data_IF_796916149865
#
_entry.id   IF_796916149865
#
_cell.length_a   1.000
_cell.length_b   1.000
_cell.length_c   1.000
_cell.angle_alpha   90.00
_cell.angle_beta   90.00
_cell.angle_gamma   90.00
#
_symmetry.space_group_name_H-M   'P 1'
#
loop_
_entity.id
_entity.type
_entity.pdbx_description
1 polymer ?
#
# COMPACT_ATOMS: atom_id res chain seq x y z
N UNK A 1 3.12 -1.17 -9.13
CA UNK A 1 1.21 -0.56 -9.43
C UNK A 1 0.63 -0.16 -8.42
N UNK A 2 -0.15 0.42 -8.56
CA UNK A 2 -1.35 1.02 -8.37
C UNK A 2 -2.27 0.27 -9.03
N UNK A 3 -2.69 -1.17 -8.79
CA UNK A 3 -3.55 -1.75 -9.55
C UNK A 3 -4.69 -1.45 -10.02
N UNK A 4 -4.97 -0.47 -8.83
CA UNK A 4 -6.22 0.13 -8.94
C UNK A 4 -6.74 1.27 -10.32
N UNK A 5 -5.47 1.63 -10.78
CA UNK A 5 -5.47 2.20 -11.87
C UNK A 5 -5.94 1.38 -13.24
N UNK A 6 -5.14 0.28 -13.26
CA UNK A 6 -5.66 -0.90 -14.59
C UNK A 6 -7.18 -1.07 -13.97
N UNK A 7 -7.66 -1.33 -13.32
CA UNK A 7 -9.09 -1.56 -12.94
C UNK A 7 -10.30 -0.27 -13.33
N UNK A 8 -9.52 0.85 -12.54
CA UNK A 8 -10.24 2.38 -12.96
C UNK A 8 -10.09 1.87 -14.74
N UNK A 9 -8.95 2.29 -15.68
CA UNK A 9 -9.13 2.32 -16.85
C UNK A 9 -10.07 1.14 -18.16
N UNK A 10 -9.83 -0.21 -16.72
CA UNK A 10 -10.96 -1.48 -17.35
C UNK A 10 -12.05 -1.11 -17.14
N UNK A 11 -12.95 -0.69 -16.20
CA UNK A 11 -14.04 -0.25 -16.10
C UNK A 11 -14.69 0.62 -16.76
N UNK A 12 -13.69 1.31 -17.05
CA UNK A 12 -14.49 3.14 -17.93
C UNK A 12 -14.10 2.63 -19.03
N UNK A 13 -13.31 1.55 -19.72
CA UNK A 13 -13.26 1.21 -21.29
C UNK A 13 -14.31 -0.15 -21.45
N UNK A 14 -14.21 -0.66 -20.19
CA UNK A 14 -15.60 -2.11 -20.61
C UNK A 14 -16.19 -2.18 -19.57
N UNK A 15 -17.11 -1.12 -19.09
CA UNK A 15 -17.97 -1.47 -17.65
C UNK A 15 -18.85 -2.59 -17.42
N UNK A 16 -18.91 -3.76 -18.76
CA UNK A 16 -19.67 -4.60 -19.10
C UNK A 16 -18.96 -5.60 -18.17
N UNK A 17 -17.32 -5.75 -18.18
CA UNK A 17 -16.86 -6.68 -17.46
C UNK A 17 -17.26 -7.12 -15.44
N UNK A 18 -17.30 -5.70 -14.95
CA UNK A 18 -18.00 -5.60 -13.45
C UNK A 18 -19.16 -6.01 -13.67
N UNK A 19 -20.08 -6.06 -14.44
CA UNK A 19 -21.34 -7.15 -14.52
C UNK A 19 -21.01 -8.49 -14.34
N UNK A 20 -20.17 -9.18 -15.40
CA UNK A 20 -19.94 -10.09 -15.27
C UNK A 20 -18.98 -11.02 -14.22
N UNK A 21 -17.97 -10.17 -13.51
CA UNK A 21 -17.29 -10.26 -11.97
C UNK A 21 -18.60 -10.47 -10.93
N UNK A 22 -19.75 -9.82 -10.86
CA UNK A 22 -20.64 -10.30 -10.17
C UNK A 22 -22.03 -11.04 -10.72
N UNK A 23 -21.80 -11.60 -11.62
CA UNK A 23 -22.43 -12.76 -12.39
C UNK A 23 -23.94 -12.34 -12.32
N UNK A 24 -23.79 -11.46 -13.28
CA UNK A 24 -24.60 -9.91 -13.95
C UNK A 24 -24.54 -10.59 -15.53
N UNK A 25 -25.71 -10.15 -16.60
CA UNK A 25 -25.75 -10.11 -17.98
C UNK A 25 -24.47 -8.74 -17.84
N UNK A 26 -23.77 -8.78 -19.06
CA UNK A 26 -23.13 -8.13 -19.44
C UNK A 26 -23.63 -6.88 -20.16
N UNK A 27 -24.78 -6.83 -20.37
CA UNK A 27 -25.66 -6.00 -21.26
C UNK A 27 -26.23 -5.12 -20.11
N UNK A 28 -26.85 -5.24 -18.83
CA UNK A 28 -26.55 -3.67 -17.72
C UNK A 28 -26.10 -3.21 -17.64
N UNK A 29 -24.57 -2.87 -18.02
CA UNK A 29 -24.13 -2.04 -17.73
C UNK A 29 -24.39 -0.90 -19.24
N UNK A 30 -25.26 -1.29 -20.29
CA UNK A 30 -25.56 -0.11 -21.10
C UNK A 30 -26.51 0.57 -20.15
N UNK A 31 -27.37 0.35 -18.85
CA UNK A 31 -27.87 0.99 -18.32
C UNK A 31 -27.46 1.96 -16.86
N UNK A 32 -25.77 1.48 -16.88
CA UNK A 32 -25.28 1.79 -16.08
C UNK A 32 -24.22 3.47 -16.61
N UNK A 33 -24.01 4.07 -15.91
CA UNK A 33 -22.58 5.27 -16.13
C UNK A 33 -21.25 4.90 -14.80
N UNK A 34 -20.32 4.65 -15.38
CA UNK A 34 -19.03 4.03 -14.52
C UNK A 34 -18.35 5.87 -14.80
N UNK A 35 -18.64 5.99 -13.48
CA UNK A 35 -17.68 7.86 -13.01
C UNK A 35 -16.89 7.64 -11.61
N UNK A 36 -16.44 8.57 -11.64
CA UNK A 36 -15.48 9.12 -10.41
C UNK A 36 -16.58 10.44 -9.87
N UNK A 37 -16.80 10.35 -8.44
CA UNK A 37 -17.47 11.50 -7.65
C UNK A 37 -16.35 11.96 -6.62
N UNK A 38 -15.93 13.07 -7.27
CA UNK A 38 -15.71 13.93 -5.65
C UNK A 38 -16.45 14.70 -4.51
N UNK A 39 -16.24 14.55 -3.31
CA UNK A 39 -17.42 14.78 -2.18
C UNK A 39 -16.57 16.52 -1.92
N UNK A 40 -17.51 17.27 -2.23
CA UNK A 40 -16.89 18.94 -1.73
C UNK A 40 -16.12 19.07 -0.84
N UNK A 41 -16.74 18.48 0.64
CA UNK A 41 -16.43 18.97 1.90
C UNK A 41 -15.20 18.57 2.73
N UNK A 42 -14.42 17.39 2.25
CA UNK A 42 -13.50 16.71 2.04
C UNK A 42 -12.48 16.14 1.13
N UNK A 43 -12.89 16.72 -0.19
CA UNK A 43 -11.89 15.94 -1.33
C UNK A 43 -11.16 14.70 -1.23
N UNK A 44 -12.25 14.16 -0.88
CA UNK A 44 -12.22 12.50 -1.07
C UNK A 44 -13.36 12.44 -2.37
N UNK A 45 -12.44 11.31 -3.24
CA UNK A 45 -12.91 10.29 -4.07
C UNK A 45 -13.62 9.52 -4.14
N UNK A 46 -14.84 9.19 -5.28
CA UNK A 46 -14.91 7.53 -5.00
C UNK A 46 -14.23 7.52 -6.42
N UNK A 47 -13.77 6.88 -6.91
CA UNK A 47 -13.02 6.34 -7.96
C UNK A 47 -14.04 5.31 -8.99
N UNK A 48 -14.78 4.11 -8.15
CA UNK A 48 -15.23 3.30 -8.89
C UNK A 48 -16.69 3.31 -8.48
N UNK A 49 -17.94 4.27 -9.09
CA UNK A 49 -19.00 4.29 -9.05
C UNK A 49 -19.85 3.72 -9.97
N UNK A 50 -20.69 3.01 -9.85
CA UNK A 50 -21.40 2.86 -11.41
C UNK A 50 -23.26 3.07 -11.32
N UNK A 51 -23.37 4.01 -11.64
CA UNK A 51 -24.72 4.64 -11.16
C UNK A 51 -25.56 4.59 -12.36
N UNK A 52 -26.90 4.21 -12.08
CA UNK A 52 -28.30 3.78 -12.74
C UNK A 52 -27.89 5.08 -13.62
N UNK A 53 -28.54 4.95 -14.74
CA UNK A 53 -28.91 5.97 -16.50
C UNK A 53 -30.32 6.42 -15.89
N UNK A 54 -31.31 5.13 -15.64
CA UNK A 54 -32.53 5.55 -15.28
C UNK A 54 -32.81 5.48 -13.36
N UNK A 55 -34.04 6.47 -13.41
CA UNK A 55 -34.60 6.46 -12.12
C UNK A 55 -35.63 5.43 -11.88
N UNK A 56 -35.44 4.35 -12.13
CA UNK A 56 -35.93 2.63 -11.60
C UNK A 56 -35.39 2.75 -10.02
N UNK A 57 -36.43 2.35 -8.91
CA UNK A 57 -35.88 2.65 -7.68
C UNK A 57 -35.50 1.42 -7.21
N UNK A 58 -35.37 0.31 -8.28
CA UNK A 58 -35.02 -0.97 -7.52
C UNK A 58 -33.00 -1.36 -7.94
N UNK A 59 -32.69 -0.90 -8.98
CA UNK A 59 -31.58 -0.85 -9.41
C UNK A 59 -30.54 0.06 -8.53
N UNK A 60 -29.84 -0.92 -7.67
CA UNK A 60 -28.91 -0.37 -6.49
C UNK A 60 -27.55 0.33 -7.64
N UNK A 61 -27.24 1.73 -7.39
CA UNK A 61 -25.48 2.03 -7.69
C UNK A 61 -24.54 0.65 -7.50
N UNK A 62 -23.66 0.89 -7.46
CA UNK A 62 -22.25 0.19 -6.68
C UNK A 62 -21.37 0.71 -6.51
N UNK A 63 -20.84 0.98 -5.57
CA UNK A 63 -19.08 1.09 -4.87
C UNK A 63 -18.59 0.14 -5.07
N UNK A 64 -17.33 0.32 -5.88
CA UNK A 64 -16.26 -0.70 -6.25
C UNK A 64 -15.18 -0.32 -6.02
N UNK A 65 -14.56 -1.07 -4.82
CA UNK A 65 -13.16 -0.65 -4.50
C UNK A 65 -12.25 -1.81 -4.94
N UNK A 66 -10.74 -1.94 -5.45
CA UNK A 66 -10.50 -2.81 -5.88
C UNK A 66 -8.73 -2.93 -4.77
N UNK A 67 -8.61 -3.84 -4.07
CA UNK A 67 -7.47 -4.42 -2.73
C UNK A 67 -6.55 -5.48 -3.51
N UNK A 68 -5.34 -4.93 -3.84
CA UNK A 68 -4.43 -5.96 -3.95
C UNK A 68 -2.86 -5.70 -2.88
N UNK A 69 -3.43 -5.56 -2.37
CA UNK A 69 -2.17 -5.24 -1.16
C UNK A 69 -2.96 -5.21 0.15
N UNK A 70 -2.95 -5.76 1.26
CA UNK A 70 -3.09 -5.88 2.61
C UNK A 70 -3.40 -4.11 2.85
N UNK A 71 -4.45 -3.44 3.34
CA UNK A 71 -4.62 -2.45 3.83
C UNK A 71 -5.84 -2.49 5.51
N UNK A 72 -5.32 -2.72 6.46
CA UNK A 72 -6.26 -2.61 7.33
C UNK A 72 -6.94 -1.14 7.83
N UNK A 73 -6.77 -0.75 6.91
CA UNK A 73 -7.87 0.92 7.29
C UNK A 73 -9.16 0.73 6.34
N UNK A 74 -8.78 -0.63 4.91
CA UNK A 74 -9.78 0.23 3.97
C UNK A 74 -11.03 0.40 4.33
N UNK A 75 -11.72 -0.48 5.52
CA UNK A 75 -13.29 -0.80 5.37
C UNK A 75 -13.56 0.34 6.37
N UNK A 76 -13.14 1.20 6.60
CA UNK A 76 -13.30 2.70 7.61
C UNK A 76 -13.27 3.46 6.73
N UNK A 77 -12.01 3.41 5.96
CA UNK A 77 -12.74 4.81 4.33
C UNK A 77 -13.19 4.49 3.37
N UNK A 78 -13.57 3.11 3.50
CA UNK A 78 -14.78 2.85 2.41
C UNK A 78 -16.49 3.07 2.78
N UNK A 79 -16.76 2.02 4.25
CA UNK A 79 -17.45 3.29 4.91
C UNK A 79 -17.95 4.23 4.97
N UNK A 80 -16.73 4.85 5.83
CA UNK A 80 -16.86 6.23 5.53
C UNK A 80 -17.29 7.26 4.20
N UNK A 81 -16.79 6.73 3.39
CA UNK A 81 -16.90 7.30 1.82
C UNK A 81 -18.79 6.66 1.77
N UNK A 82 -18.89 5.92 1.89
CA UNK A 82 -20.32 5.32 1.32
C UNK A 82 -21.30 5.88 1.92
N UNK A 83 -21.10 6.85 3.61
CA UNK A 83 -21.89 7.29 4.23
C UNK A 83 -22.37 8.83 4.02
N UNK A 84 -20.65 9.93 3.65
CA UNK A 84 -20.79 10.47 3.27
C UNK A 84 -21.39 10.90 1.59
N UNK A 85 -21.03 10.13 1.11
CA UNK A 85 -21.62 10.50 0.00
C UNK A 85 -23.68 10.09 -0.17
N UNK A 86 -24.14 8.99 0.29
CA UNK A 86 -24.87 9.21 0.66
C UNK A 86 -25.88 10.64 1.57
N UNK A 87 -24.72 11.26 2.59
CA UNK A 87 -25.28 12.15 3.73
C UNK A 87 -25.67 12.98 2.46
N UNK A 88 -24.46 13.22 1.45
CA UNK A 88 -24.65 13.97 0.32
C UNK A 88 -25.65 14.66 -0.90
N UNK A 89 -25.62 13.30 -1.44
CA UNK A 89 -25.96 13.24 -2.47
C UNK A 89 -27.36 12.45 -2.41
N UNK A 90 -27.77 11.84 -1.12
CA UNK A 90 -29.37 11.18 -1.01
C UNK A 90 -29.91 10.68 -2.45
N UNK A 91 -29.36 9.40 -2.82
CA UNK A 91 -29.67 9.36 -4.48
C UNK A 91 -30.29 8.10 -4.20
N UNK A 92 -31.89 8.40 -5.10
CA UNK A 92 -33.04 7.31 -5.39
C UNK A 92 -32.93 5.78 -5.29
N UNK A 93 -31.86 5.47 -5.11
CA UNK A 93 -31.32 3.93 -5.48
C UNK A 93 -30.78 2.98 -4.27
N UNK A 94 -31.05 1.69 -4.21
CA UNK A 94 -30.33 1.49 -2.95
C UNK A 94 -28.79 1.10 -3.56
N UNK A 95 -28.20 0.70 -2.44
CA UNK A 95 -26.63 0.59 -2.69
C UNK A 95 -26.04 -0.61 -2.92
N UNK A 96 -24.69 -0.81 -3.44
CA UNK A 96 -24.34 -2.00 -3.31
C UNK A 96 -22.48 -1.75 -3.08
N UNK A 97 -21.85 -2.39 -2.16
CA UNK A 97 -20.33 -2.40 -2.06
C UNK A 97 -19.97 -3.66 -2.79
N UNK A 98 -19.18 -3.32 -3.72
CA UNK A 98 -18.01 -4.69 -4.08
C UNK A 98 -16.68 -4.40 -3.99
N UNK A 99 -15.92 -5.33 -3.33
CA UNK A 99 -14.60 -5.30 -3.09
C UNK A 99 -14.32 -6.55 -3.92
N UNK A 100 -12.86 -6.01 -4.70
CA UNK A 100 -12.23 -7.03 -5.72
C UNK A 100 -10.87 -7.21 -5.25
N UNK A 101 -10.71 -8.54 -4.68
CA UNK A 101 -9.77 -9.11 -3.86
C UNK A 101 -8.80 -9.60 -4.79
N UNK A 102 -7.36 -9.77 -5.01
CA UNK A 102 -6.22 -10.57 -5.80
C UNK A 102 -6.43 -12.13 -5.46
N UNK A 103 -6.75 -12.25 -4.00
CA UNK A 103 -6.62 -13.35 -3.34
C UNK A 103 -7.06 -12.48 -2.02
N UNK A 104 -8.01 -14.10 -1.09
CA UNK A 104 -8.69 -14.23 0.25
C UNK A 104 -7.30 -13.66 1.62
N UNK A 105 -6.05 -13.84 1.34
CA UNK A 105 -5.18 -13.15 2.33
C UNK A 105 -4.55 -12.15 2.74
N UNK A 106 -5.09 -11.50 1.41
CA UNK A 106 -4.70 -9.84 1.26
C UNK A 106 -6.05 -8.78 2.13
N UNK A 107 -7.45 -9.81 2.37
CA UNK A 107 -8.32 -8.98 3.54
C UNK A 107 -7.80 -8.82 4.30
N UNK A 108 -8.35 -7.90 4.58
CA UNK A 108 -7.97 -7.50 6.61
C UNK A 108 -8.98 -7.01 6.92
N UNK A 109 -10.21 -8.24 7.34
CA UNK A 109 -11.46 -8.04 8.16
C UNK A 109 -11.43 -7.28 9.38
N UNK A 110 -12.18 -6.64 9.63
CA UNK A 110 -12.46 -6.02 10.77
C UNK A 110 -13.44 -6.16 11.99
N UNK A 111 -13.79 -7.20 12.26
CA UNK A 111 -14.85 -7.82 12.92
C UNK A 111 -15.63 -6.88 14.14
N UNK A 112 -14.53 -6.53 14.60
CA UNK A 112 -15.11 -5.97 15.61
C UNK A 112 -16.02 -4.83 15.24
N UNK A 113 -15.39 -3.91 14.47
CA UNK A 113 -16.20 -2.80 13.65
C UNK A 113 -17.49 -3.02 12.97
N UNK A 114 -16.69 -4.09 11.80
CA UNK A 114 -17.65 -4.00 10.58
C UNK A 114 -18.28 -5.21 10.52
N UNK A 115 -17.90 -6.13 11.21
CA UNK A 115 -19.05 -7.72 11.06
C UNK A 115 -20.19 -7.91 10.49
N UNK A 116 -20.67 -7.09 11.31
CA UNK A 116 -22.71 -6.99 11.05
C UNK A 116 -22.12 -6.21 9.31
N UNK A 117 -21.75 -5.11 9.09
CA UNK A 117 -22.03 -4.48 7.58
C UNK A 117 -21.33 -5.47 6.46
N UNK A 118 -20.14 -6.39 6.86
CA UNK A 118 -19.46 -7.22 5.90
C UNK A 118 -21.05 -8.72 5.75
N UNK A 119 -21.18 -8.94 6.55
CA UNK A 119 -22.49 -9.74 6.66
C UNK A 119 -23.47 -9.55 5.70
N UNK A 120 -23.83 -8.00 5.22
CA UNK A 120 -24.75 -7.73 4.36
C UNK A 120 -24.76 -8.23 3.25
N UNK A 121 -25.91 -8.53 2.11
CA UNK A 121 -26.22 -8.95 1.43
C UNK A 121 -25.53 -7.89 0.44
N UNK A 122 -25.72 -6.38 0.76
CA UNK A 122 -25.26 -5.26 0.31
C UNK A 122 -23.60 -5.34 -0.25
N UNK A 123 -22.81 -6.11 0.48
CA UNK A 123 -21.62 -6.29 0.95
C UNK A 123 -20.64 -7.80 -0.11
N UNK A 124 -20.71 -7.33 -1.24
CA UNK A 124 -19.98 -8.32 -1.51
C UNK A 124 -18.27 -8.40 -1.63
N UNK A 125 -17.71 -9.63 -1.39
CA UNK A 125 -16.25 -9.39 -1.54
C UNK A 125 -16.22 -10.87 -2.69
N UNK A 126 -15.61 -10.12 -3.77
CA UNK A 126 -14.97 -11.02 -5.03
C UNK A 126 -13.46 -11.55 -5.05
N UNK A 127 -13.08 -12.89 -4.67
CA UNK A 127 -11.61 -13.07 -5.12
C UNK A 127 -11.14 -13.59 -6.19
N UNK A 128 -10.22 -12.80 -6.75
CA UNK A 128 -10.08 -13.11 -8.43
C UNK A 128 -9.32 -14.80 -8.76
N UNK A 129 -8.72 -15.03 -7.54
CA UNK A 129 -8.65 -16.73 -7.58
C UNK A 129 -9.69 -17.77 -7.19
N UNK A 130 -10.59 -17.53 -6.52
CA UNK A 130 -11.84 -18.14 -6.48
C UNK A 130 -13.08 -18.02 -6.88
N UNK A 131 -13.03 -17.74 -8.46
CA UNK A 131 -13.98 -17.54 -9.32
C UNK A 131 -14.48 -18.64 -9.51
N UNK A 132 -15.62 -19.22 -9.71
CA UNK A 132 -16.60 -20.20 -10.64
C UNK A 132 -16.49 -20.28 -11.71
N UNK A 133 -16.58 -21.34 -12.24
CA UNK A 133 -16.42 -22.07 -13.95
C UNK A 133 -17.33 -21.60 -14.92
N UNK A 134 -18.50 -20.68 -14.48
CA UNK A 134 -19.17 -20.02 -15.17
C UNK A 134 -18.53 -18.54 -15.35
N UNK A 135 -18.40 -18.14 -14.60
CA UNK A 135 -16.98 -16.52 -14.66
C UNK A 135 -15.90 -17.02 -15.67
N UNK A 136 -15.50 -18.12 -15.42
CA UNK A 136 -14.03 -18.73 -16.04
C UNK A 136 -14.21 -18.67 -17.35
N UNK A 137 -15.58 -19.09 -18.23
CA UNK A 137 -15.82 -18.87 -19.54
C UNK A 137 -16.00 -17.27 -20.04
N UNK A 138 -15.82 -16.23 -19.22
CA UNK A 138 -16.50 -14.93 -19.58
C UNK A 138 -15.34 -14.12 -20.45
N UNK A 139 -15.08 -13.47 -21.44
CA UNK A 139 -14.31 -12.94 -21.71
C UNK A 139 -13.14 -12.21 -20.82
N UNK A 140 -14.19 -10.94 -20.05
CA UNK A 140 -14.17 -9.84 -19.23
C UNK A 140 -13.46 -10.50 -18.43
N UNK A 141 -14.30 -11.62 -17.31
CA UNK A 141 -13.01 -11.82 -16.47
C UNK A 141 -12.26 -12.42 -16.32
N UNK A 142 -11.84 -13.56 -17.71
CA UNK A 142 -10.49 -14.25 -18.04
C UNK A 142 -9.68 -12.96 -18.61
N UNK A 143 -9.94 -11.74 -18.98
CA UNK A 143 -8.82 -10.03 -19.04
C UNK A 143 -8.76 -9.45 -17.65
N UNK A 144 -9.54 -9.94 -16.42
CA UNK A 144 -9.49 -9.39 -15.13
C UNK A 144 -8.54 -10.59 -14.51
N UNK A 145 -8.54 -11.78 -14.71
CA UNK A 145 -7.57 -12.87 -13.98
C UNK A 145 -6.07 -12.74 -14.63
N UNK A 146 -6.08 -11.51 -15.57
CA UNK A 146 -4.67 -11.91 -16.44
C UNK A 146 -4.07 -10.75 -15.05
N UNK A 147 -4.32 -9.77 -15.04
CA UNK A 147 -3.88 -9.15 -13.67
C UNK A 147 -2.82 -9.78 -12.34
N UNK A 148 -3.67 -11.24 -12.17
CA UNK A 148 -3.13 -11.82 -10.80
C UNK A 148 -2.53 -13.60 -11.51
N UNK A 149 -2.84 -13.47 -12.87
CA UNK A 149 -2.32 -15.04 -13.33
C UNK A 149 -0.38 -14.44 -13.16
N UNK A 150 0.24 -15.62 -12.82
CA UNK A 150 1.87 -15.89 -12.84
C UNK A 150 2.32 -15.52 -13.91
N UNK A 151 3.63 -14.67 -13.98
CA UNK A 151 4.45 -14.44 -15.40
C UNK A 151 4.64 -15.19 -16.56
N UNK A 152 4.56 -16.66 -16.13
CA UNK A 152 5.50 -17.70 -16.41
C UNK A 152 3.93 -18.27 -17.82
N UNK A 153 2.59 -18.11 -17.39
CA UNK A 153 1.44 -17.87 -18.00
C UNK A 153 0.65 -17.50 -18.64
N UNK A 154 1.54 -15.96 -18.07
CA UNK A 154 0.42 -14.87 -18.27
C UNK A 154 0.28 -14.46 -19.97
N UNK A 155 1.55 -14.65 -20.41
CA UNK A 155 1.53 -14.42 -21.97
C UNK A 155 0.91 -15.66 -22.98
N UNK A 156 0.92 -16.94 -22.49
CA UNK A 156 0.04 -18.00 -22.76
C UNK A 156 -2.03 -17.38 -22.83
N UNK A 157 -2.43 -17.19 -21.52
CA UNK A 157 -3.42 -16.66 -21.54
C UNK A 157 -3.85 -15.42 -21.94
N UNK A 158 -2.85 -14.04 -22.11
CA UNK A 158 -3.39 -13.11 -23.22
C UNK A 158 -3.55 -13.29 -24.88
N UNK A 159 -2.51 -14.54 -25.03
CA UNK A 159 -2.70 -15.03 -26.75
C UNK A 159 -4.17 -15.58 -26.26
N UNK A 160 -4.43 -16.41 -26.05
CA UNK A 160 -6.22 -17.10 -25.65
C UNK A 160 -6.68 -16.24 -25.41
N UNK A 161 -6.76 -14.98 -24.98
CA UNK A 161 -8.05 -14.19 -24.95
C UNK A 161 -7.93 -13.05 -25.58
N UNK A 162 -6.89 -12.65 -26.29
CA UNK A 162 -6.79 -12.26 -27.97
C UNK A 162 -7.39 -12.98 -29.43
N UNK A 163 -7.22 -14.21 -29.20
CA UNK A 163 -8.24 -15.34 -30.16
C UNK A 163 -9.27 -15.05 -29.80
N UNK A 164 -10.08 -15.24 -28.67
CA UNK A 164 -11.18 -15.11 -28.23
C UNK A 164 -11.82 -13.95 -27.99
N UNK A 165 -10.74 -13.07 -28.05
CA UNK A 165 -11.78 -11.50 -28.67
C UNK A 165 -12.08 -11.32 -30.21
N UNK A 166 -10.76 -11.92 -30.93
CA UNK A 166 -11.32 -11.65 -32.12
C UNK A 166 -12.21 -12.86 -32.67
N UNK A 167 -12.78 -13.72 -31.96
CA UNK A 167 -13.90 -14.53 -32.57
C UNK A 167 -15.68 -14.20 -32.20
N UNK A 168 -15.16 -13.41 -30.89
CA UNK A 168 -16.76 -13.02 -30.08
C UNK A 168 -16.95 -11.99 -30.25
N UNK A 169 -16.34 -10.88 -30.30
CA UNK A 169 -16.46 -9.51 -30.29
C UNK A 169 -16.48 -9.02 -32.25
N UNK A 170 -18.17 -8.89 -32.51
CA UNK A 170 -17.98 -8.49 -34.28
C UNK A 170 -17.82 -6.43 -34.40
N UNK A 171 -17.94 -5.87 -33.45
CA UNK A 171 -16.96 -4.79 -33.35
C UNK A 171 -15.63 -4.83 -33.45
N UNK A 172 -15.61 -4.03 -34.41
CA UNK A 172 -13.88 -3.82 -34.96
C UNK A 172 -13.22 -2.91 -33.94
N UNK A 173 -14.09 -1.93 -33.38
CA UNK A 173 -13.18 -0.75 -32.13
C UNK A 173 -13.13 -1.37 -30.89
N UNK A 174 -14.48 -2.35 -30.49
CA UNK A 174 -14.44 -2.50 -29.22
C UNK A 174 -13.52 -3.91 -28.57
N UNK A 175 -12.99 -4.85 -30.35
CA UNK A 175 -12.19 -5.64 -30.16
C UNK A 175 -10.86 -4.98 -30.01
N UNK A 176 -10.45 -3.69 -30.67
CA UNK A 176 -8.94 -3.05 -31.00
C UNK A 176 -9.21 -2.69 -29.04
N UNK A 177 -10.02 -2.18 -28.58
CA UNK A 177 -9.92 -1.68 -27.36
C UNK A 177 -9.59 -2.80 -26.47
N UNK A 178 -10.00 -3.50 -26.51
CA UNK A 178 -9.82 -4.92 -25.34
C UNK A 178 -8.41 -5.64 -25.84
N UNK A 179 -8.25 -5.33 -27.04
CA UNK A 179 -6.60 -6.04 -27.34
C UNK A 179 -5.48 -5.43 -26.65
N UNK A 180 -5.81 -3.99 -26.67
CA UNK A 180 -4.99 -3.02 -26.58
C UNK A 180 -5.02 -2.90 -24.70
N UNK A 181 -6.37 -3.63 -24.43
CA UNK A 181 -6.02 -3.59 -22.93
C UNK A 181 -5.36 -4.54 -22.29
N UNK A 182 -5.29 -5.92 -23.16
CA UNK A 182 -4.71 -7.36 -22.87
C UNK A 182 -3.05 -6.78 -23.19
N UNK A 183 -2.48 -6.04 -23.81
CA UNK A 183 -1.56 -5.74 -24.40
C UNK A 183 -0.89 -4.58 -23.31
N UNK A 184 -1.65 -3.70 -22.32
CA UNK A 184 -1.21 -3.04 -21.40
C UNK A 184 -0.94 -3.68 -20.43
N UNK A 185 -1.94 -4.69 -19.86
CA UNK A 185 -1.80 -5.42 -18.78
C UNK A 185 -0.34 -6.40 -18.88
N UNK A 186 -0.40 -6.84 -19.90
CA UNK A 186 0.90 -7.88 -20.09
C UNK A 186 2.14 -7.15 -20.33
N UNK A 187 2.41 -5.80 -21.15
CA UNK A 187 3.51 -4.99 -20.73
C UNK A 187 3.82 -4.71 -18.94
N UNK A 188 2.82 -4.49 -18.50
CA UNK A 188 3.15 -4.46 -16.72
C UNK A 188 3.36 -5.51 -16.25
N UNK A 189 3.12 -6.46 -16.80
CA UNK A 189 3.28 -8.03 -15.58
C UNK A 189 4.40 -8.66 -16.06
N UNK A 190 5.16 -7.56 -17.41
CA UNK A 190 6.74 -8.70 -17.81
C UNK A 190 7.79 -6.87 -18.25
N UNK A 191 7.88 -6.87 -17.10
CA UNK A 191 8.69 -5.34 -17.36
C UNK A 191 9.86 -5.83 -17.98
N UNK A 192 10.82 -6.55 -17.87
CA UNK A 192 11.79 -7.30 -18.41
C UNK A 192 11.83 -7.81 -19.29
N UNK A 193 10.57 -7.92 -20.32
CA UNK A 193 10.18 -7.90 -21.91
C UNK A 193 10.32 -6.55 -22.61
N UNK A 194 11.27 -7.10 -23.89
CA UNK A 194 10.91 -5.79 -25.20
C UNK A 194 9.59 -6.06 -25.37
N UNK A 195 9.04 -5.15 -26.16
CA UNK A 195 7.90 -4.74 -26.65
C UNK A 195 7.87 -5.60 -27.96
N UNK A 196 8.99 -5.71 -28.84
CA UNK A 196 9.12 -6.81 -29.86
C UNK A 196 8.92 -7.99 -29.15
N UNK A 197 9.45 -8.64 -28.30
CA UNK A 197 9.19 -10.16 -27.27
C UNK A 197 7.97 -10.12 -26.98
N UNK A 198 7.17 -9.28 -26.73
CA UNK A 198 5.78 -9.04 -25.72
C UNK A 198 4.70 -9.33 -27.41
N UNK A 199 4.91 -8.58 -28.31
CA UNK A 199 4.46 -8.65 -29.33
C UNK A 199 4.51 -10.01 -30.14
N UNK A 200 5.84 -10.80 -30.25
CA UNK A 200 5.80 -12.10 -30.74
C UNK A 200 5.01 -12.68 -29.95
N UNK A 201 5.10 -12.54 -28.29
CA UNK A 201 4.52 -13.78 -27.75
C UNK A 201 2.93 -13.92 -28.07
N UNK A 202 2.59 -12.44 -28.07
CA UNK A 202 1.19 -12.59 -28.57
C UNK A 202 0.28 -12.88 -29.73
N UNK A 203 1.59 -12.98 -30.65
CA UNK A 203 1.24 -13.40 -31.91
C UNK A 203 1.08 -11.80 -32.74
N UNK A 204 1.25 -10.71 -32.50
CA UNK A 204 0.74 -9.10 -33.13
C UNK A 204 1.88 -9.01 -33.90
N UNK A 205 2.09 -8.45 -34.90
CA UNK A 205 2.54 -7.47 -36.10
C UNK A 205 3.13 -6.11 -35.33
N UNK A 206 2.85 -5.82 -34.78
CA UNK A 206 2.97 -4.40 -33.50
C UNK A 206 2.46 -3.99 -32.60
N UNK A 207 3.06 -3.65 -31.22
CA UNK A 207 2.58 -3.11 -30.05
C UNK A 207 1.68 -1.94 -30.29
N UNK A 208 0.46 -1.44 -30.20
CA UNK A 208 -0.31 -0.18 -30.60
C UNK A 208 0.18 0.83 -29.46
N UNK A 209 0.98 1.94 -29.13
CA UNK A 209 0.91 3.03 -28.69
C UNK A 209 -0.58 3.27 -28.24
N UNK A 210 -0.63 2.81 -26.93
CA UNK A 210 -1.94 3.52 -26.34
C UNK A 210 -1.60 4.74 -25.69
N UNK A 211 -3.25 5.87 -25.33
CA UNK A 211 -2.48 7.12 -24.68
C UNK A 211 -2.71 6.57 -23.37
N UNK A 212 -2.97 5.33 -22.39
CA UNK A 212 -3.05 4.49 -21.36
C UNK A 212 -1.81 4.01 -21.38
N UNK A 213 -1.41 3.66 -22.35
CA UNK A 213 1.04 2.96 -22.30
C UNK A 213 1.51 4.77 -22.26
N UNK A 214 1.06 5.29 -22.49
CA UNK A 214 1.92 6.88 -23.11
C UNK A 214 2.02 7.35 -21.14
N UNK A 215 0.79 7.03 -21.01
CA UNK A 215 0.47 7.82 -19.43
C UNK A 215 1.47 7.21 -18.25
N UNK A 216 0.68 5.62 -18.44
CA UNK A 216 1.28 5.01 -17.55
C UNK A 216 2.91 4.06 -17.46
N UNK A 217 3.84 4.62 -18.87
CA UNK A 217 4.80 4.55 -19.16
C UNK A 217 5.40 5.47 -18.64
N UNK A 218 5.08 6.81 -18.60
CA UNK A 218 5.78 7.89 -17.94
C UNK A 218 5.49 7.75 -16.23
N UNK A 219 4.19 7.69 -16.22
CA UNK A 219 4.01 7.42 -14.46
C UNK A 219 5.47 6.45 -13.94
N UNK A 220 5.63 5.20 -14.24
CA UNK A 220 6.50 4.00 -14.36
C UNK A 220 7.87 4.61 -14.42
N UNK A 221 8.28 4.97 -15.39
CA UNK A 221 9.35 5.83 -15.48
C UNK A 221 9.81 6.84 -14.29
N UNK A 222 8.89 7.76 -13.94
CA UNK A 222 9.17 8.62 -12.98
C UNK A 222 9.11 7.98 -11.31
N UNK A 223 8.39 6.66 -11.34
CA UNK A 223 8.39 5.80 -9.64
C UNK A 223 10.24 5.33 -9.94
N UNK A 224 10.43 4.58 -11.38
CA UNK A 224 11.48 4.34 -11.17
C UNK A 224 12.64 4.84 -10.89
N UNK A 225 12.47 6.14 -11.31
CA UNK A 225 13.69 7.17 -11.38
C UNK A 225 13.47 7.91 -9.79
N UNK A 226 12.32 7.70 -9.43
CA UNK A 226 12.28 7.81 -8.03
C UNK A 226 13.17 6.99 -6.82
N UNK A 227 12.28 5.58 -6.96
CA UNK A 227 13.31 4.16 -6.45
C UNK A 227 14.48 4.21 -6.49
N UNK A 228 15.07 4.80 -7.44
CA UNK A 228 16.51 4.53 -8.00
C UNK A 228 17.01 5.16 -6.76
N UNK A 229 16.30 6.84 -6.89
CA UNK A 229 17.31 7.81 -6.54
C UNK A 229 17.38 7.42 -4.75
N UNK A 230 15.79 6.75 -4.26
CA UNK A 230 15.80 6.20 -3.11
C UNK A 230 16.87 5.44 -2.71
N UNK A 231 16.83 4.05 -3.53
CA UNK A 231 17.96 2.96 -3.62
C UNK A 231 19.68 3.83 -3.14
N UNK A 232 19.91 4.87 -3.64
CA UNK A 232 21.06 5.57 -3.42
C UNK A 232 21.31 6.06 -2.37
N UNK A 233 20.40 6.49 -1.98
CA UNK A 233 20.39 7.74 -0.29
C UNK A 233 21.49 6.61 0.55
N UNK A 234 21.02 5.46 0.51
CA UNK A 234 22.54 4.85 1.24
C UNK A 234 23.60 4.70 1.39
N UNK A 235 23.74 4.23 -0.10
CA UNK A 235 25.50 4.46 -0.87
C UNK A 235 26.19 5.79 -0.48
N UNK A 236 25.29 7.09 -0.86
CA UNK A 236 25.11 8.44 -0.31
C UNK A 236 25.81 8.38 0.86
N UNK A 237 25.03 7.94 1.84
CA UNK A 237 25.28 8.57 3.28
C UNK A 237 26.70 7.45 3.89
N UNK A 238 27.00 5.97 3.45
CA UNK A 238 27.85 4.98 3.62
C UNK A 238 29.42 6.42 3.23
N UNK A 239 28.89 6.83 2.25
CA UNK A 239 30.01 7.82 0.99
C UNK A 239 30.04 9.32 2.26
N UNK A 240 29.28 9.11 3.55
CA UNK A 240 29.62 10.42 4.72
C UNK A 240 28.78 11.67 3.71
N UNK A 241 28.03 11.54 2.86
CA UNK A 241 27.00 13.35 2.53
C UNK A 241 26.19 13.11 3.98
N UNK A 242 25.50 14.16 4.05
CA UNK A 242 24.55 14.53 5.18
C UNK A 242 23.66 14.42 4.48
N UNK A 243 22.09 14.63 4.75
CA UNK A 243 20.89 14.07 4.39
C UNK A 243 20.07 15.40 3.51
N UNK A 244 20.77 16.60 4.04
CA UNK A 244 20.57 17.44 3.57
C UNK A 244 21.71 17.69 1.69
N UNK A 245 22.89 17.21 2.03
CA UNK A 245 23.63 16.99 0.42
C UNK A 245 23.07 16.08 -0.54
N UNK A 246 22.71 14.59 0.23
CA UNK A 246 21.58 14.23 -0.71
C UNK A 246 20.61 14.27 -1.18
N UNK A 247 19.48 15.45 -0.15
CA UNK A 247 18.69 15.78 -0.78
C UNK A 247 18.49 16.99 -2.00
N UNK A 248 19.49 17.66 -2.02
CA UNK A 248 19.80 18.67 -2.99
C UNK A 248 20.40 17.82 -4.17
N UNK A 249 21.54 16.82 -4.21
CA UNK A 249 22.20 15.81 -5.39
C UNK A 249 21.05 15.25 -6.00
N UNK A 250 20.29 14.74 -5.22
CA UNK A 250 18.96 14.14 -5.54
C UNK A 250 17.67 14.49 -6.29
N UNK A 251 17.49 15.57 -5.82
CA UNK A 251 16.24 16.81 -6.31
C UNK A 251 15.32 16.07 -5.31
N UNK A 252 15.57 15.52 -4.02
CA UNK A 252 14.51 14.86 -3.64
C UNK A 252 14.35 15.87 -2.00
N UNK A 253 12.56 15.45 -1.55
CA UNK A 253 12.51 16.04 -0.79
C UNK A 253 13.26 16.05 0.76
N UNK A 254 13.56 16.55 1.54
CA UNK A 254 14.13 16.85 2.85
C UNK A 254 14.04 15.59 3.59
N UNK A 255 13.02 15.91 4.06
CA UNK A 255 11.99 14.37 4.67
C UNK A 255 11.77 13.48 4.27
N UNK A 256 11.87 12.75 3.09
CA UNK A 256 11.96 11.57 2.43
C UNK A 256 13.07 11.26 2.64
N UNK A 257 13.88 12.23 2.14
CA UNK A 257 15.57 11.36 2.28
C UNK A 257 15.99 10.86 3.98
N UNK A 258 15.56 11.69 4.99
CA UNK A 258 15.57 11.53 6.54
C UNK A 258 14.77 10.73 6.40
N UNK A 259 13.81 9.95 6.44
CA UNK A 259 12.80 9.08 6.55
C UNK A 259 13.35 7.57 5.56
N UNK A 260 13.87 7.57 4.27
CA UNK A 260 14.46 6.55 3.95
C UNK A 260 15.93 6.31 4.44
N UNK A 261 16.25 7.28 5.25
CA UNK A 261 18.09 7.03 5.85
C UNK A 261 17.88 6.46 7.28
N UNK A 262 16.55 6.75 7.86
CA UNK A 262 16.01 5.98 9.27
C UNK A 262 15.53 4.84 9.06
N UNK A 263 14.76 4.36 8.23
CA UNK A 263 14.54 3.41 8.02
C UNK A 263 15.42 2.33 7.27
N UNK A 264 16.39 2.78 6.63
CA UNK A 264 17.57 1.83 5.87
C UNK A 264 18.66 1.51 7.33
N UNK A 265 18.73 2.32 7.56
CA UNK A 265 19.35 2.11 8.91
C UNK A 265 18.91 1.49 9.88
N UNK A 266 17.42 1.06 10.51
CA UNK A 266 17.15 0.50 10.83
C UNK A 266 17.31 -1.03 10.50
N UNK A 267 17.02 -0.98 9.55
CA UNK A 267 16.74 -2.53 8.76
C UNK A 267 18.32 -2.99 8.92
N UNK A 268 19.47 -2.32 9.01
CA UNK A 268 20.54 -2.53 9.00
C UNK A 268 21.18 -2.95 10.26
N UNK A 269 20.41 -2.46 11.73
CA UNK A 269 20.52 -2.80 13.09
C UNK A 269 20.51 -3.83 13.34
N UNK A 270 20.90 -4.63 14.39
CA UNK A 270 20.72 -5.84 15.14
C UNK A 270 19.69 -5.40 16.11
N UNK A 271 19.01 -6.52 16.21
CA UNK A 271 17.74 -6.52 17.37
C UNK A 271 18.51 -5.47 18.71
N UNK A 272 19.21 -5.90 19.58
CA UNK A 272 19.54 -5.02 20.85
C UNK A 272 19.41 -3.42 20.20
N UNK A 273 20.08 -2.91 18.99
CA UNK A 273 20.56 -1.69 18.55
C UNK A 273 18.95 -1.09 18.33
N UNK A 274 17.75 -1.77 17.27
CA UNK A 274 16.31 -2.05 17.26
C UNK A 274 15.87 -1.55 18.30
N UNK A 275 15.80 -2.23 19.26
CA UNK A 275 15.36 -2.04 20.35
C UNK A 275 15.96 -0.68 21.38
N UNK A 276 16.89 -0.76 21.58
CA UNK A 276 17.28 0.91 22.30
C UNK A 276 16.94 1.72 21.53
N UNK A 277 17.39 1.94 20.02
CA UNK A 277 16.97 3.04 19.15
C UNK A 277 15.54 3.69 18.97
N UNK A 278 14.50 2.69 19.64
CA UNK A 278 13.32 2.70 19.09
C UNK A 278 12.95 2.97 20.77
N UNK A 279 13.33 2.49 21.66
CA UNK A 279 12.90 3.06 22.87
C UNK A 279 13.66 4.73 23.15
N UNK A 280 14.61 4.88 22.67
CA UNK A 280 14.77 6.82 22.58
C UNK A 280 13.92 7.41 21.95
N UNK A 281 13.40 6.45 20.57
CA UNK A 281 12.30 7.40 19.93
C UNK A 281 11.07 7.45 20.76
N UNK A 282 10.66 6.94 21.68
CA UNK A 282 9.36 7.06 22.57
C UNK A 282 9.86 7.49 23.26
N UNK A 283 11.04 7.54 24.10
CA UNK A 283 11.69 8.61 25.19
C UNK A 283 11.16 10.36 24.18
N UNK A 284 11.43 10.19 23.18
CA UNK A 284 11.58 11.71 22.35
C UNK A 284 10.41 12.16 22.24
N UNK A 285 9.59 11.35 21.44
CA UNK A 285 8.29 11.38 20.49
C UNK A 285 7.23 11.48 21.78
N UNK A 286 6.98 10.44 22.33
CA UNK A 286 6.06 10.25 23.51
C UNK A 286 6.50 10.50 24.40
N UNK A 287 7.05 11.68 25.47
CA UNK A 287 7.32 12.07 26.31
C UNK A 287 6.32 11.76 27.97
N UNK A 288 4.96 11.72 27.05
CA UNK A 288 3.73 11.94 28.25
C UNK A 288 3.82 10.41 28.75
N UNK A 289 4.30 8.98 28.08
CA UNK A 289 4.33 7.73 28.77
C UNK A 289 4.81 7.72 29.40
N UNK A 290 6.11 8.56 29.71
CA UNK A 290 6.67 8.17 30.85
C UNK A 290 6.81 9.05 31.82
N UNK A 291 6.14 9.16 33.08
CA UNK A 291 5.91 9.56 34.53
C UNK A 291 7.32 9.80 35.16
N UNK A 292 7.43 10.66 36.06
CA UNK A 292 8.50 11.01 36.97
C UNK A 292 9.23 9.78 37.73
N UNK A 293 8.02 9.06 38.07
CA UNK A 293 8.71 8.17 38.35
C UNK A 293 9.11 6.94 37.84
N UNK A 294 8.67 6.83 36.46
CA UNK A 294 9.41 5.84 35.58
C UNK A 294 10.57 6.10 35.13
N UNK A 295 10.59 7.64 34.75
CA UNK A 295 12.32 8.11 34.45
C UNK A 295 13.14 8.20 35.24
N UNK A 296 12.90 8.48 36.77
CA UNK A 296 13.47 7.87 38.04
C UNK A 296 14.21 6.33 38.42
N UNK A 297 13.63 5.45 37.80
CA UNK A 297 13.78 4.27 37.67
C UNK A 297 14.51 3.83 36.42
N UNK A 298 13.73 4.15 35.20
CA UNK A 298 15.15 4.37 34.08
C UNK A 298 16.38 4.39 34.20
N UNK A 299 16.59 5.80 35.26
CA UNK A 299 17.77 5.67 35.26
C UNK A 299 18.77 5.39 36.14
N UNK A 300 17.71 4.57 37.41
CA UNK A 300 18.65 3.20 38.31
C UNK A 300 18.73 2.27 37.49
N UNK A 301 17.81 1.82 36.53
CA UNK A 301 18.14 0.68 35.47
C UNK A 301 19.75 0.92 34.68
N UNK A 302 19.43 1.81 34.46
CA UNK A 302 20.55 1.99 33.01
C UNK A 302 22.01 2.60 33.86
N UNK A 303 22.15 3.34 35.28
CA UNK A 303 23.32 3.98 35.72
C UNK A 303 24.21 2.97 36.01
N UNK A 304 23.71 1.57 36.34
CA UNK A 304 25.07 0.56 36.47
C UNK A 304 25.65 -0.11 35.46
N UNK A 305 25.22 -0.09 34.44
CA UNK A 305 25.14 -0.72 33.00
C UNK A 305 26.17 -0.41 32.60
N UNK A 306 27.20 -1.88 32.02
CA UNK A 306 27.90 -0.78 30.84
C UNK A 306 27.76 -0.45 29.77
N UNK A 307 28.85 0.28 29.02
CA UNK A 307 28.22 0.85 27.70
C UNK A 307 28.43 -0.10 26.73
N UNK A 308 27.30 -1.22 27.05
CA UNK A 308 27.28 -2.15 25.84
C UNK A 308 25.37 -2.25 25.61
N UNK A 309 25.46 -2.16 24.21
CA UNK A 309 24.14 -2.20 23.91
C UNK A 309 23.36 -3.53 23.81
N UNK A 310 24.19 -4.11 23.65
CA UNK A 310 23.12 -6.05 24.12
C UNK A 310 22.82 -5.87 25.76
N UNK A 311 23.53 -5.95 26.67
CA UNK A 311 23.40 -5.27 27.88
C UNK A 311 22.52 -4.73 28.46
N UNK A 312 22.42 -3.34 27.68
CA UNK A 312 21.44 -1.97 27.84
C UNK A 312 19.86 -2.82 27.12
N UNK A 313 20.02 -2.89 26.06
CA UNK A 313 19.03 -4.05 25.65
C UNK A 313 18.15 -5.06 26.33
N UNK A 314 19.16 -5.93 26.91
CA UNK A 314 18.40 -6.84 27.48
C UNK A 314 17.58 -6.33 29.40
N UNK A 315 18.32 -4.85 29.70
CA UNK A 315 17.60 -4.24 30.89
C UNK A 315 16.38 -3.45 30.65
N UNK A 316 16.52 -3.44 29.15
CA UNK A 316 15.26 -2.07 29.04
C UNK A 316 14.81 -3.25 28.55
N UNK A 317 14.56 -4.08 28.12
CA UNK A 317 13.29 -5.45 27.86
C UNK A 317 13.09 -5.96 29.28
N UNK A 318 13.62 -6.16 30.01
CA UNK A 318 13.19 -6.75 31.45
C UNK A 318 12.38 -4.99 32.07
N UNK A 319 12.89 -3.83 32.04
CA UNK A 319 12.04 -3.50 32.54
C UNK A 319 10.45 -3.09 31.91
N UNK A 320 10.81 -2.93 30.52
CA UNK A 320 9.38 -2.83 29.55
C UNK A 320 8.31 -4.07 30.35
N UNK A 321 8.68 -5.54 30.57
CA UNK A 321 7.91 -6.09 31.00
C UNK A 321 7.05 -5.85 32.32
N UNK A 322 7.43 -4.98 32.79
CA UNK A 322 7.13 -4.26 34.18
C UNK A 322 5.79 -3.04 33.61
N UNK A 323 6.06 -2.49 32.29
CA UNK A 323 5.48 -1.88 32.24
C UNK A 323 4.18 -1.60 30.91
N UNK A 324 3.65 -2.43 30.74
CA UNK A 324 2.68 -3.22 29.54
C UNK A 324 2.36 -1.87 28.65
N UNK A 325 1.63 -0.57 29.19
CA UNK A 325 1.13 0.42 28.52
C UNK A 325 3.29 0.92 27.48
N UNK A 326 3.43 1.23 27.88
CA UNK A 326 5.00 1.45 26.91
C UNK A 326 5.61 0.27 26.50
N UNK A 327 5.39 -0.66 26.84
CA UNK A 327 5.73 -2.01 26.01
C UNK A 327 5.07 -2.14 24.71
N UNK A 328 4.02 -2.05 25.08
CA UNK A 328 2.50 -1.96 23.47
C UNK A 328 3.09 -0.78 22.80
N UNK A 329 3.04 0.66 23.28
CA UNK A 329 3.81 1.88 22.27
C UNK A 329 5.09 1.70 21.75
N UNK A 330 5.90 0.69 22.09
CA UNK A 330 7.01 0.84 21.63
C UNK A 330 7.28 -0.68 20.54
N UNK A 331 6.17 -1.56 20.64
CA UNK A 331 6.11 -2.86 19.82
C UNK A 331 5.25 -2.18 18.35
N UNK A 332 4.77 -1.29 18.62
CA UNK A 332 4.37 -0.55 17.10
C UNK A 332 5.13 0.04 16.56
N UNK A 333 6.69 0.35 16.82
CA UNK A 333 7.59 0.85 16.34
C UNK A 333 8.61 0.01 15.77
N UNK A 334 8.92 -1.14 16.08
CA UNK A 334 9.14 -1.97 15.59
C UNK A 334 9.39 -2.41 14.04
N UNK A 335 9.82 -2.48 13.30
CA UNK A 335 9.56 -3.10 12.06
C UNK A 335 9.38 -4.40 12.31
N UNK A 336 8.28 -4.96 11.42
CA UNK A 336 7.93 -6.76 11.37
C UNK A 336 9.13 -7.58 10.66
N UNK A 337 9.85 -8.58 11.13
CA UNK A 337 11.12 -9.39 10.54
C UNK A 337 10.88 -9.77 9.12
N UNK A 338 9.50 -9.82 9.15
CA UNK A 338 9.47 -10.42 7.72
C UNK A 338 9.05 -9.72 6.49
N UNK A 339 9.30 -8.26 6.35
CA UNK A 339 9.24 -7.54 5.89
C UNK A 339 10.70 -7.25 4.93
N UNK A 340 11.18 -8.75 4.49
CA UNK A 340 12.47 -8.56 3.66
C UNK A 340 11.98 -9.25 2.39
N UNK A 341 12.05 -8.02 1.24
CA UNK A 341 12.25 -7.84 0.15
C UNK A 341 13.54 -8.61 -0.25
N UNK A 342 13.13 -9.37 -1.32
CA UNK A 342 14.68 -10.37 -1.42
C UNK A 342 16.02 -9.91 -1.34
N UNK A 343 16.90 -10.39 -0.71
CA UNK A 343 18.40 -9.96 -0.96
C UNK A 343 18.81 -10.75 -2.15
N UNK A 344 19.51 -9.96 -3.05
CA UNK A 344 20.28 -10.52 -4.19
C UNK A 344 21.43 -11.44 -3.12
N UNK A 345 22.18 -12.54 -4.12
CA UNK A 345 23.24 -13.06 -3.04
C UNK A 345 24.40 -12.60 -3.87
N UNK A 346 25.35 -12.46 -2.47
CA UNK A 346 26.58 -11.41 -2.97
C UNK A 346 27.02 -10.64 -2.06
N UNK A 347 26.69 -10.55 -0.84
CA UNK A 347 27.22 -9.33 -0.22
C UNK A 347 28.38 -9.95 1.14
N UNK A 348 29.14 -10.18 0.74
CA UNK A 348 30.60 -10.26 1.99
C UNK A 348 30.37 -9.10 3.18
N UNK A 349 29.80 -9.62 4.60
CA UNK A 349 29.70 -8.96 5.51
C UNK A 349 31.09 -8.38 5.69
N UNK A 350 30.55 -6.89 5.26
CA UNK A 350 31.97 -5.94 5.24
C UNK A 350 31.80 -5.43 6.84
N UNK A 351 32.58 -5.33 8.04
CA UNK A 351 32.59 -4.13 9.35
C UNK A 351 31.87 -3.19 9.39
N UNK A 352 30.77 -2.55 9.07
CA UNK A 352 30.67 -1.04 7.98
C UNK A 352 30.43 -0.10 9.21
N UNK A 353 31.20 0.84 9.79
CA UNK A 353 30.86 1.64 10.27
C UNK A 353 29.97 2.79 9.73
N UNK A 354 28.62 2.51 10.52
CA UNK A 354 27.64 3.41 10.10
C UNK A 354 27.65 4.95 10.33
N UNK A 355 27.66 5.97 9.64
CA UNK A 355 27.23 7.10 9.91
C UNK A 355 26.69 8.10 11.32
N UNK A 356 27.41 8.28 12.16
CA UNK A 356 26.88 9.52 13.17
C UNK A 356 25.58 8.89 13.84
N UNK A 357 25.21 7.84 14.38
CA UNK A 357 24.22 7.97 15.29
C UNK A 357 24.59 6.74 16.40
N UNK A 358 25.53 7.54 17.07
CA UNK A 358 26.36 6.96 18.28
C UNK A 358 25.05 5.96 19.37
N UNK A 359 24.38 4.65 19.17
CA UNK A 359 23.71 4.71 19.83
C UNK A 359 24.59 4.11 21.19
N UNK A 360 24.49 4.94 22.25
CA UNK A 360 25.40 4.51 23.65
C UNK A 360 24.72 4.35 24.81
N UNK A 361 25.27 3.96 26.04
CA UNK A 361 24.42 4.43 27.18
C UNK A 361 24.34 6.39 27.35
N UNK A 362 25.10 6.77 27.04
CA UNK A 362 25.05 8.62 27.24
C UNK A 362 23.91 8.81 26.55
N UNK A 363 23.52 8.20 25.41
CA UNK A 363 22.48 8.83 24.38
C UNK A 363 21.22 8.84 24.96
N UNK A 364 21.02 7.34 25.76
CA UNK A 364 20.13 7.08 26.47
C UNK A 364 19.79 7.69 27.56
N UNK A 365 20.85 7.87 28.71
CA UNK A 365 20.73 9.25 29.71
C UNK A 365 20.21 10.57 29.42
N UNK A 366 21.03 10.62 28.05
CA UNK A 366 20.66 12.34 27.93
C UNK A 366 18.62 12.02 27.57
N UNK A 367 18.16 11.42 26.49
CA UNK A 367 17.17 11.35 26.08
C UNK A 367 15.80 11.28 27.60
N UNK A 368 16.59 10.21 28.60
CA UNK A 368 16.13 10.12 29.71
C UNK A 368 15.56 11.56 30.78
N UNK A 369 17.12 12.67 30.34
CA UNK A 369 16.88 13.24 31.08
C UNK A 369 16.11 14.71 30.41
N UNK A 370 16.13 14.71 29.05
CA UNK A 370 15.37 15.50 28.30
C UNK A 370 13.82 15.52 28.52
N UNK A 371 13.28 14.27 28.47
CA UNK A 371 11.55 14.07 28.94
C UNK A 371 11.57 14.31 30.45
N UNK A 372 12.78 14.63 31.24
CA UNK A 372 12.62 14.81 32.63
C UNK A 372 12.22 16.45 32.32
N UNK A 373 12.96 17.02 32.08
CA UNK A 373 12.91 18.61 32.12
C UNK A 373 12.32 19.36 31.34
N UNK A 374 11.62 18.71 30.29
CA UNK A 374 10.02 18.63 29.66
C UNK A 374 8.92 19.13 30.38
N UNK A 375 9.27 17.88 31.58
CA UNK A 375 7.70 17.57 32.21
C UNK A 375 7.54 18.65 33.07
N UNK A 376 8.45 19.08 34.18
CA UNK A 376 9.28 20.37 34.91
C UNK A 376 8.48 21.69 33.85
N UNK A 377 8.62 21.71 33.14
CA UNK A 377 8.12 22.83 32.43
C UNK A 377 6.68 23.16 31.78
N UNK A 378 5.90 22.09 32.00
CA UNK A 378 4.75 21.85 31.90
C UNK A 378 3.68 22.24 33.03
N UNK A 379 4.51 21.54 34.12
CA UNK A 379 3.81 21.66 35.58
C UNK A 379 4.35 23.49 35.93
N UNK A 380 5.12 23.71 35.98
CA UNK A 380 4.77 25.16 36.20
C UNK A 380 3.91 26.36 35.55
N UNK A 381 3.46 26.19 34.23
CA UNK A 381 2.61 26.50 33.72
C UNK A 381 1.00 26.73 34.08
N UNK A 382 0.27 25.82 34.78
CA UNK A 382 0.01 25.51 35.49
C UNK A 382 -1.07 25.77 37.14
N UNK A 383 -0.46 27.30 37.44
CA UNK A 383 -0.82 27.83 38.72
C UNK A 383 -0.37 29.32 38.09
N UNK A 384 -1.31 30.00 37.25
CA UNK A 384 -1.30 31.46 37.52
C UNK A 384 -3.10 31.74 37.11
#
# INVERSE_FOLDING_TARGET
MKTDSIFYNLFQAFPSIFFELINRSPEEAASYEFTSREVKQLAFRLDGLFLPKTNEPDKPFYLVEVQFQPDASLYYRLFAELFLFLKQYQPPHPWQIVVIYANRPIEREQPLHFGNLLALNQVRRIYLDELGEAAERSLGVGVVKLVIEPEETAGQLARHLIEQAQQQLNDEAVQRDLINLIETIIVYKLPQKSREEIAAMLGLSELKKTRFYQEVFEEGKQEGKQEAKLETVLALLQLGLTSAQIAEALQLPLELVQQTAQQTTRKAMSFSEQNVATFIELLTRQRSLFTPEYLAELDQVVEPLPDDITEISKALSSWLKKHPRIREAQLTLIPNPNDSGEKAPGSKEGNVKTPNYELNKQTLKNAIQQSSSSQDSQSSNSGS
#
